data_IF_632734362640
#
_entry.id   IF_632734362640
#
_cell.length_a   1.000
_cell.length_b   1.000
_cell.length_c   1.000
_cell.angle_alpha   90.00
_cell.angle_beta   90.00
_cell.angle_gamma   90.00
#
_symmetry.space_group_name_H-M   'P 1'
#
loop_
_entity.id
_entity.type
_entity.pdbx_description
1 polymer ?
#
# COMPACT_ATOMS: atom_id res chain seq x y z
N UNK A 1 6.25 9.24 -5.67
CA UNK A 1 5.37 8.80 -4.78
C UNK A 1 3.95 9.51 -5.05
N UNK A 2 3.30 8.33 -4.86
CA UNK A 2 1.72 9.10 -5.10
C UNK A 2 1.20 8.99 -3.61
N UNK A 3 -0.35 9.51 -3.51
CA UNK A 3 -0.99 10.18 -2.27
C UNK A 3 -1.14 8.69 -1.12
N UNK A 4 -1.44 7.83 -2.20
CA UNK A 4 -2.25 6.76 -1.64
C UNK A 4 -0.90 5.01 -1.48
N UNK A 5 0.35 5.41 -2.24
CA UNK A 5 1.13 4.85 -2.22
C UNK A 5 2.37 4.50 -2.94
N UNK A 6 3.20 3.89 -3.12
CA UNK A 6 4.57 3.91 -4.33
C UNK A 6 3.69 2.52 -5.15
N UNK A 7 3.63 3.20 -6.39
CA UNK A 7 3.55 2.47 -7.75
C UNK A 7 4.69 1.07 -8.03
N UNK A 8 3.94 0.29 -8.73
CA UNK A 8 4.91 -0.98 -8.73
C UNK A 8 6.07 -0.55 -9.97
N UNK A 9 5.53 0.22 -11.18
CA UNK A 9 6.22 0.38 -12.12
C UNK A 9 5.77 1.31 -12.99
N UNK A 10 6.20 2.01 -13.70
CA UNK A 10 6.02 3.22 -14.64
C UNK A 10 4.88 2.62 -15.72
N UNK A 11 4.34 2.06 -16.06
CA UNK A 11 2.78 1.40 -16.46
C UNK A 11 1.97 1.98 -16.27
N UNK A 12 1.92 2.41 -14.89
CA UNK A 12 0.28 2.89 -13.97
C UNK A 12 0.87 3.40 -12.85
N UNK A 13 -0.78 3.64 -12.03
CA UNK A 13 -0.85 4.20 -11.23
C UNK A 13 -0.87 2.67 -9.63
N UNK A 14 -0.66 1.43 -9.93
CA UNK A 14 -0.80 0.71 -9.16
C UNK A 14 0.15 -0.08 -7.72
N UNK A 15 -0.50 -0.19 -6.65
CA UNK A 15 0.13 -0.51 -5.97
C UNK A 15 0.02 -2.27 -5.38
N UNK A 16 0.77 -2.62 -5.20
CA UNK A 16 0.62 -3.59 -3.96
C UNK A 16 1.06 -3.59 -2.25
N UNK A 17 -0.24 -3.30 -1.66
CA UNK A 17 0.34 -3.21 -0.29
C UNK A 17 1.26 -4.12 0.17
N UNK A 18 1.12 -5.27 0.47
CA UNK A 18 2.39 -6.58 1.15
C UNK A 18 3.59 -6.28 0.66
N UNK A 19 3.86 -5.90 -0.93
CA UNK A 19 4.95 -5.26 -1.88
C UNK A 19 5.69 -4.01 -1.61
N UNK A 20 5.24 -3.05 -1.01
CA UNK A 20 5.32 -2.03 -0.53
C UNK A 20 5.53 -1.76 1.07
N UNK A 21 5.11 -2.85 1.56
CA UNK A 21 5.39 -3.32 3.13
C UNK A 21 6.57 -3.25 3.44
N UNK A 22 6.98 -4.71 2.29
CA UNK A 22 8.41 -5.52 1.93
C UNK A 22 9.34 -4.04 1.66
N UNK A 23 9.02 -3.08 1.00
CA UNK A 23 9.90 -2.24 0.95
C UNK A 23 10.34 -1.09 2.13
N UNK A 24 9.02 -0.80 2.52
CA UNK A 24 9.57 -0.67 4.23
C UNK A 24 10.12 -0.98 5.22
N UNK A 25 10.30 -2.55 5.10
CA UNK A 25 10.86 -2.94 5.88
C UNK A 25 12.67 -3.54 5.53
N UNK A 26 13.06 -2.96 4.72
CA UNK A 26 14.45 -2.91 3.58
C UNK A 26 14.88 -1.72 3.94
N UNK A 27 13.97 -0.29 3.79
CA UNK A 27 14.68 0.71 4.50
C UNK A 27 15.21 1.11 5.80
N UNK A 28 16.05 0.02 6.21
CA UNK A 28 16.33 0.28 7.68
C UNK A 28 17.04 1.15 8.01
N UNK A 29 17.89 2.25 7.14
CA UNK A 29 18.53 3.31 7.29
C UNK A 29 17.93 4.45 7.04
N UNK A 30 16.85 4.88 6.16
CA UNK A 30 16.05 5.80 6.55
C UNK A 30 14.71 5.90 6.57
N UNK A 31 14.72 6.32 8.09
CA UNK A 31 13.73 6.46 8.83
C UNK A 31 12.19 7.00 8.41
N UNK A 32 12.50 8.57 7.79
CA UNK A 32 11.73 9.06 7.61
C UNK A 32 11.03 8.64 6.13
N UNK A 33 11.93 8.19 5.24
CA UNK A 33 11.26 7.22 3.75
C UNK A 33 10.29 6.02 4.42
N UNK A 34 11.10 5.02 5.32
CA UNK A 34 9.93 3.91 5.72
C UNK A 34 8.64 4.55 6.58
N UNK A 35 8.74 5.96 7.29
CA UNK A 35 7.13 6.36 8.29
C UNK A 35 6.67 6.72 6.53
N UNK A 36 7.10 7.24 5.62
CA UNK A 36 6.68 7.88 4.44
C UNK A 36 5.59 7.06 3.78
N UNK A 37 6.10 6.08 3.31
CA UNK A 37 5.46 4.25 3.04
C UNK A 37 4.36 3.75 3.68
N UNK A 38 4.73 3.86 4.93
CA UNK A 38 3.69 3.06 5.98
C UNK A 38 2.42 4.23 6.25
N UNK A 39 2.84 5.38 6.39
CA UNK A 39 1.77 6.73 6.24
C UNK A 39 0.94 6.33 5.05
N UNK A 40 1.17 6.40 4.15
CA UNK A 40 0.82 6.31 2.63
C UNK A 40 -0.33 5.05 2.57
N UNK A 41 0.68 3.85 3.15
CA UNK A 41 -0.56 2.41 3.00
C UNK A 41 -1.67 2.56 4.02
N UNK A 42 -1.36 3.21 5.07
CA UNK A 42 -2.67 3.35 6.66
C UNK A 42 -3.68 4.60 5.63
N UNK A 43 -2.76 5.54 5.07
CA UNK A 43 -4.00 6.60 4.27
C UNK A 43 -4.86 6.05 3.22
N UNK A 44 -4.10 4.58 2.48
CA UNK A 44 -5.03 3.88 1.91
C UNK A 44 -6.22 3.32 2.40
N UNK A 45 -5.94 2.72 3.50
CA UNK A 45 -6.64 1.66 4.21
C UNK A 45 -7.86 2.48 4.84
N UNK A 46 -7.29 3.58 5.31
CA UNK A 46 -8.53 4.30 6.36
C UNK A 46 -8.92 4.75 5.27
N UNK A 47 -9.01 5.68 4.16
CA UNK A 47 -9.84 6.53 3.70
C UNK A 47 -10.40 6.18 2.13
N UNK A 48 -9.95 4.94 1.76
CA UNK A 48 -10.50 3.97 0.59
C UNK A 48 -11.87 4.35 0.38
N UNK A 49 -12.56 4.77 -0.69
CA UNK A 49 -13.78 4.47 -1.12
C UNK A 49 -14.67 3.39 -1.02
N UNK A 50 -13.62 2.33 -1.30
CA UNK A 50 -14.02 0.93 -1.58
C UNK A 50 -14.35 0.23 -0.67
N UNK A 51 -15.76 -0.39 0.33
CA UNK A 51 -16.33 -0.85 1.19
C UNK A 51 -16.46 -2.26 1.00
N UNK A 52 -14.74 -2.77 0.68
CA UNK A 52 -14.94 -4.01 1.02
C UNK A 52 -13.35 -4.13 1.75
N UNK A 53 -13.40 -5.95 2.14
CA UNK A 53 -11.94 -5.92 3.33
C UNK A 53 -10.95 -5.63 2.42
N UNK A 54 -9.96 -5.16 3.42
CA UNK A 54 -8.80 -4.95 2.89
C UNK A 54 -8.41 -5.25 1.46
N UNK A 55 -7.50 -4.39 0.29
CA UNK A 55 -7.36 -5.15 -0.73
C UNK A 55 -5.87 -4.90 -0.87
N UNK A 56 -4.70 -6.20 -2.03
CA UNK A 56 -3.89 -5.93 -1.88
C UNK A 56 -3.25 -4.84 -3.14
N UNK A 57 -4.49 -4.88 -3.81
CA UNK A 57 -4.07 -4.30 -5.35
C UNK A 57 -4.46 -3.25 -5.38
N UNK A 58 -4.52 -2.14 -5.66
CA UNK A 58 -5.10 -1.21 -5.13
C UNK A 58 -4.56 0.74 -6.65
N UNK A 59 -5.28 1.44 -6.32
CA UNK A 59 -4.73 2.84 -7.25
C UNK A 59 -4.16 3.59 -6.81
N UNK A 60 -3.16 4.01 -6.88
CA UNK A 60 -2.41 5.09 -5.63
C UNK A 60 -2.45 6.14 -5.81
N UNK A 61 -3.26 6.91 -7.06
CA UNK A 61 -3.95 8.17 -7.32
C UNK A 61 -5.51 8.21 -6.68
N UNK A 62 -6.12 7.22 -7.03
CA UNK A 62 -7.59 7.53 -6.64
C UNK A 62 -8.12 6.64 -5.71
N UNK A 63 -7.20 6.03 -4.82
CA UNK A 63 -7.57 4.81 -3.84
C UNK A 63 -8.48 3.92 -3.58
N UNK A 64 -8.68 3.48 -5.06
CA UNK A 64 -9.70 2.52 -5.07
C UNK A 64 -8.98 1.03 -5.57
N UNK A 65 -9.72 0.11 -4.79
CA UNK A 65 -9.40 -1.26 -4.49
C UNK A 65 -9.58 -2.16 -5.62
N UNK A 66 -8.64 -2.52 -6.31
CA UNK A 66 -8.62 -3.16 -7.76
C UNK A 66 -9.12 -4.85 -7.76
N UNK A 67 -8.08 -5.39 -6.96
CA UNK A 67 -8.02 -6.72 -6.98
C UNK A 67 -7.54 -7.58 -5.75
N UNK A 68 -7.32 -8.63 -5.14
CA UNK A 68 -7.18 -9.35 -4.15
C UNK A 68 -7.11 -8.96 -2.81
N UNK A 69 -8.28 -8.81 -2.53
CA UNK A 69 -9.11 -8.54 -1.47
C UNK A 69 -9.37 -9.71 -0.49
N UNK A 70 -8.80 -8.65 0.70
CA UNK A 70 -8.96 -10.55 2.44
C UNK A 70 -7.69 -11.29 1.87
N UNK A 71 -6.83 -10.99 1.27
CA UNK A 71 -5.48 -12.00 1.24
C UNK A 71 -4.79 -12.60 2.67
N UNK A 72 -4.45 -13.46 3.08
CA UNK A 72 -4.03 -14.06 4.24
C UNK A 72 -2.30 -13.35 4.56
N UNK A 73 -1.96 -13.19 3.44
CA UNK A 73 -0.38 -11.95 3.09
C UNK A 73 -0.81 -10.46 3.83
N UNK A 74 -1.91 -10.44 3.77
CA UNK A 74 -1.85 -9.10 4.82
C UNK A 74 -2.16 -9.19 6.02
N UNK A 75 -2.59 -10.38 6.87
CA UNK A 75 -2.40 -10.59 7.99
C UNK A 75 -0.52 -10.14 8.14
N UNK A 76 0.46 -10.26 7.75
CA UNK A 76 1.71 -10.27 8.11
C UNK A 76 2.33 -8.18 8.44
N UNK A 77 0.94 -7.56 7.89
CA UNK A 77 1.28 -6.26 8.45
C UNK A 77 0.82 -5.52 9.78
N UNK A 78 0.24 -6.30 10.34
CA UNK A 78 -0.05 -6.22 11.54
C UNK A 78 0.76 -6.86 12.58
N UNK A 79 1.66 -7.49 12.65
CA UNK A 79 2.61 -8.62 12.93
C UNK A 79 3.86 -7.30 13.46
#
# INVERSE_FOLDING_TARGET
MNRFGLPLDSRGALAKLDSSMWIAAMTRGNTEQRQQIINNLYTFAHSTPTRIPLSDLYDTTTNEAVYFTARPVLGGLYA
#
